data_IF_306349587803
#
_entry.id   IF_306349587803
#
_cell.length_a   1.000
_cell.length_b   1.000
_cell.length_c   1.000
_cell.angle_alpha   90.00
_cell.angle_beta   90.00
_cell.angle_gamma   90.00
#
_symmetry.space_group_name_H-M   'P 1'
#
loop_
_entity.id
_entity.type
_entity.pdbx_description
1 polymer ?
#
# COMPACT_ATOMS: atom_id res chain seq x y z
N UNK A 1 -20.05 32.65 26.81
CA UNK A 1 -19.28 31.46 27.49
C UNK A 1 -19.89 30.10 27.09
N UNK A 2 -20.98 29.73 26.64
CA UNK A 2 -21.48 28.72 26.03
C UNK A 2 -21.03 27.91 24.67
N UNK A 3 -20.66 29.35 23.83
CA UNK A 3 -20.12 28.70 22.37
C UNK A 3 -18.55 29.09 22.40
N UNK A 4 -17.95 28.35 23.36
CA UNK A 4 -16.45 27.78 23.42
C UNK A 4 -15.97 26.57 23.29
N UNK A 5 -17.04 26.29 23.75
CA UNK A 5 -17.07 24.62 23.79
C UNK A 5 -16.73 23.52 22.97
N UNK A 6 -17.40 24.27 21.83
CA UNK A 6 -17.39 23.13 20.27
C UNK A 6 -16.25 23.27 19.68
N UNK A 7 -15.17 23.35 20.33
CA UNK A 7 -13.60 23.28 19.10
C UNK A 7 -12.50 22.76 19.88
N UNK A 8 -12.85 21.55 20.51
CA UNK A 8 -12.24 20.59 20.86
C UNK A 8 -11.91 18.61 20.74
N UNK A 9 -13.10 18.66 20.29
CA UNK A 9 -13.66 17.24 19.08
C UNK A 9 -12.96 16.99 18.07
N UNK A 10 -11.86 17.65 18.31
CA UNK A 10 -10.58 17.09 16.90
C UNK A 10 -10.22 15.56 17.51
N UNK A 11 -10.90 14.77 16.97
CA UNK A 11 -10.85 13.14 16.97
C UNK A 11 -9.30 13.45 16.48
N UNK A 12 -8.29 13.03 17.40
CA UNK A 12 -6.78 12.66 17.47
C UNK A 12 -7.15 11.19 16.06
N UNK A 13 -7.25 11.69 14.99
CA UNK A 13 -6.15 10.98 14.03
C UNK A 13 -5.27 10.32 14.01
N UNK A 14 -5.12 8.95 15.50
CA UNK A 14 -3.61 8.71 15.68
C UNK A 14 -2.37 8.19 14.41
N UNK A 15 -1.44 9.31 14.20
CA UNK A 15 -0.55 9.70 13.45
C UNK A 15 0.26 8.17 13.64
N UNK A 16 0.03 7.23 12.41
CA UNK A 16 0.92 6.21 12.86
C UNK A 16 2.63 6.56 13.20
N UNK A 17 3.01 5.82 14.04
CA UNK A 17 4.30 5.67 14.36
C UNK A 17 5.38 4.63 14.39
N UNK A 18 6.38 4.56 14.53
CA UNK A 18 7.44 3.51 13.95
C UNK A 18 7.34 2.48 15.28
N UNK A 19 6.69 1.70 15.05
CA UNK A 19 6.91 0.32 16.17
C UNK A 19 5.47 0.40 16.00
N UNK A 20 4.85 1.20 16.03
CA UNK A 20 2.96 1.09 16.11
C UNK A 20 2.70 -0.46 15.23
N UNK A 21 1.60 -1.55 15.39
CA UNK A 21 0.88 -2.82 14.85
C UNK A 21 0.22 -2.30 14.23
N UNK A 22 0.32 -3.24 12.66
CA UNK A 22 -0.23 -3.11 11.83
C UNK A 22 -1.01 -4.44 11.47
N UNK A 23 -1.83 -4.58 10.83
CA UNK A 23 -2.33 -5.79 10.04
C UNK A 23 -1.97 -5.70 8.67
N UNK A 24 -0.77 -6.92 7.58
CA UNK A 24 -0.81 -6.68 6.41
C UNK A 24 -0.85 -8.04 5.77
N UNK A 25 -0.89 -8.20 4.60
CA UNK A 25 -0.52 -9.25 3.93
C UNK A 25 0.67 -9.60 3.85
N UNK A 26 1.30 -10.93 4.71
CA UNK A 26 2.83 -10.98 5.02
C UNK A 26 3.27 -11.65 3.62
N UNK A 27 3.76 -11.91 2.33
CA UNK A 27 4.25 -12.41 1.28
C UNK A 27 4.70 -13.60 1.46
N UNK A 28 6.00 -14.07 2.58
CA UNK A 28 6.09 -15.78 3.50
C UNK A 28 5.36 -16.04 3.91
N UNK A 29 4.67 -15.41 4.64
CA UNK A 29 3.38 -16.13 5.29
C UNK A 29 2.15 -17.02 4.91
N UNK A 30 2.03 -15.90 3.53
CA UNK A 30 0.68 -15.92 2.63
C UNK A 30 -0.11 -15.14 3.52
N UNK A 31 -0.63 -14.59 4.41
CA UNK A 31 -1.30 -14.41 5.30
C UNK A 31 -1.21 -13.34 5.97
N UNK A 32 -2.75 -12.73 6.50
CA UNK A 32 -2.72 -11.37 6.86
C UNK A 32 -2.25 -12.41 8.44
N UNK A 33 -1.14 -11.19 9.14
CA UNK A 33 -0.62 -11.18 10.31
C UNK A 33 -0.04 -9.85 10.93
N UNK A 34 -0.24 -9.66 12.07
CA UNK A 34 0.78 -8.42 12.66
C UNK A 34 2.08 -8.37 12.45
N UNK A 35 1.91 -6.59 11.87
CA UNK A 35 3.85 -6.26 11.27
C UNK A 35 3.32 -5.39 12.09
N UNK A 36 5.32 -4.98 12.41
CA UNK A 36 5.48 -3.78 13.27
C UNK A 36 5.85 -2.86 12.10
N UNK A 37 5.48 -1.57 12.22
CA UNK A 37 6.13 -0.06 11.12
C UNK A 37 7.31 -0.01 11.19
N UNK A 38 8.17 -0.67 10.08
CA UNK A 38 9.54 0.05 10.32
C UNK A 38 9.89 1.45 9.64
N UNK A 39 8.80 1.93 8.12
CA UNK A 39 9.32 3.27 7.97
C UNK A 39 8.13 3.66 7.61
N UNK A 40 7.85 5.24 7.60
CA UNK A 40 6.83 5.79 7.20
C UNK A 40 7.12 6.87 6.37
N UNK A 41 6.17 7.14 5.37
CA UNK A 41 6.27 8.33 4.29
C UNK A 41 4.85 9.24 4.55
N UNK A 42 5.54 10.02 4.02
CA UNK A 42 4.27 11.46 4.56
C UNK A 42 3.18 10.97 5.68
N UNK A 43 3.48 10.32 6.81
CA UNK A 43 2.84 9.71 7.67
C UNK A 43 2.06 8.70 7.67
N UNK A 44 2.01 7.76 6.62
CA UNK A 44 1.85 6.16 6.29
C UNK A 44 2.67 5.72 6.06
N UNK A 45 2.37 4.29 6.43
CA UNK A 45 3.33 2.67 6.78
C UNK A 45 4.13 2.62 5.62
N UNK A 46 5.15 2.86 4.99
CA UNK A 46 6.03 2.36 3.86
C UNK A 46 6.14 0.78 3.91
N UNK A 47 7.18 0.79 5.27
CA UNK A 47 7.53 -0.89 4.70
C UNK A 47 7.33 -1.01 6.35
N UNK A 48 6.93 -2.94 6.63
CA UNK A 48 6.37 -3.08 7.67
C UNK A 48 7.20 -4.84 7.48
N UNK A 49 7.74 -5.40 9.18
CA UNK A 49 8.04 -6.21 9.24
C UNK A 49 7.51 -7.16 9.68
N UNK A 50 7.07 -8.88 9.72
CA UNK A 50 5.81 -10.02 9.93
C UNK A 50 6.78 -9.87 11.49
N UNK A 51 5.62 -10.21 12.22
CA UNK A 51 6.07 -10.00 13.85
C UNK A 51 5.86 -12.04 14.15
N UNK A 52 5.58 -12.46 12.61
CA UNK A 52 5.89 -13.75 12.43
C UNK A 52 7.12 -14.90 12.30
N UNK A 53 7.34 -13.77 11.08
CA UNK A 53 8.09 -14.40 10.15
C UNK A 53 9.90 -13.79 10.00
N UNK A 54 9.35 -12.25 10.87
CA UNK A 54 10.71 -11.42 10.84
C UNK A 54 10.91 -11.06 9.27
N UNK A 55 10.58 -11.23 8.23
CA UNK A 55 10.70 -10.71 6.93
C UNK A 55 10.43 -9.29 6.80
N UNK A 56 10.70 -8.49 6.37
CA UNK A 56 10.36 -6.79 6.02
C UNK A 56 9.92 -7.14 4.19
N UNK A 57 8.82 -6.41 4.25
CA UNK A 57 8.39 -6.08 2.58
C UNK A 57 7.98 -4.08 2.68
N UNK A 58 7.19 -4.07 1.80
CA UNK A 58 6.12 -2.79 1.29
C UNK A 58 5.20 -3.37 1.68
N UNK A 59 4.34 -2.44 2.47
CA UNK A 59 2.98 -2.46 2.84
C UNK A 59 2.10 -2.24 1.81
N UNK A 60 1.23 -3.32 2.40
CA UNK A 60 0.15 -3.39 0.74
C UNK A 60 -1.36 -3.36 0.87
N UNK A 61 -1.48 -2.60 2.50
CA UNK A 61 -2.96 -1.71 2.44
C UNK A 61 -3.61 -2.97 3.00
N UNK A 62 -3.26 -4.68 3.59
CA UNK A 62 -4.07 -5.21 3.59
C UNK A 62 -4.77 -5.82 2.33
N UNK A 63 -4.28 -5.56 1.21
CA UNK A 63 -5.04 -6.01 -0.27
C UNK A 63 -3.96 -7.55 0.03
N UNK A 64 -4.71 -8.53 -0.25
CA UNK A 64 -4.31 -9.60 -1.27
C UNK A 64 -4.19 -9.29 -2.84
N UNK A 65 -2.59 -9.39 -3.37
CA UNK A 65 -2.38 -9.24 -4.36
C UNK A 65 -3.84 -10.00 -5.94
N UNK A 66 -3.87 -9.20 -6.75
CA UNK A 66 -5.18 -9.37 -7.52
C UNK A 66 -5.26 -10.46 -8.14
N UNK A 67 -5.60 -11.56 -7.71
CA UNK A 67 -6.07 -12.50 -8.61
C UNK A 67 -5.64 -12.66 -10.23
N UNK A 68 -5.26 -13.98 -10.51
CA UNK A 68 -4.96 -14.14 -11.97
C UNK A 68 -6.37 -14.00 -12.66
N UNK A 69 -6.84 -13.79 -12.33
CA UNK A 69 -8.76 -13.94 -12.64
C UNK A 69 -9.51 -12.36 -12.95
N UNK A 70 -9.08 -11.95 -12.08
CA UNK A 70 -9.55 -10.00 -12.42
C UNK A 70 -8.52 -9.44 -13.43
N UNK A 71 -6.79 -9.97 -13.26
CA UNK A 71 -6.22 -9.48 -14.65
C UNK A 71 -6.60 -9.85 -16.11
N UNK A 72 -7.43 -11.10 -16.06
CA UNK A 72 -8.00 -11.63 -17.66
C UNK A 72 -9.69 -10.44 -17.43
N UNK A 73 -10.35 -10.69 -16.46
CA UNK A 73 -11.84 -10.03 -16.85
C UNK A 73 -11.65 -8.19 -17.42
N UNK A 74 -10.24 -7.95 -16.54
CA UNK A 74 -10.00 -6.02 -16.90
C UNK A 74 -9.87 -6.30 -18.30
N UNK A 75 -8.70 -7.27 -19.32
CA UNK A 75 -8.22 -7.99 -20.12
C UNK A 75 -9.76 -7.36 -21.00
N UNK A 76 -10.48 -8.30 -20.83
CA UNK A 76 -11.86 -8.64 -21.39
C UNK A 76 -12.57 -7.83 -21.43
N UNK A 77 -13.12 -7.04 -20.29
CA UNK A 77 -13.55 -5.88 -20.63
C UNK A 77 -12.81 -4.38 -21.48
N UNK A 78 -11.72 -4.30 -21.79
CA UNK A 78 -10.85 -3.43 -22.30
C UNK A 78 -11.25 -3.67 -24.26
N UNK A 79 -11.27 -5.12 -23.84
CA UNK A 79 -11.39 -5.31 -25.43
C UNK A 79 -13.00 -5.48 -25.83
N UNK A 80 -14.13 -5.29 -24.84
CA UNK A 80 -15.21 -5.10 -24.92
C UNK A 80 -15.81 -2.97 -25.41
N UNK A 81 -14.64 -2.77 -24.59
CA UNK A 81 -14.57 -0.98 -24.79
C UNK A 81 -14.06 -0.84 -25.96
N UNK A 82 -13.26 -1.61 -26.59
CA UNK A 82 -12.73 -1.22 -28.07
C UNK A 82 -13.40 -1.28 -29.35
N UNK A 83 -14.27 -1.74 -29.50
CA UNK A 83 -15.47 -1.84 -30.39
C UNK A 83 -16.82 -0.89 -30.61
N UNK A 84 -16.69 0.01 -29.41
CA UNK A 84 -17.34 1.65 -29.29
C UNK A 84 -16.17 2.62 -29.37
N UNK A 85 -16.04 3.02 -30.78
CA UNK A 85 -14.60 3.58 -31.23
C UNK A 85 -14.48 5.31 -30.28
N UNK A 86 -13.62 5.50 -29.68
CA UNK A 86 -12.68 7.19 -29.99
C UNK A 86 -11.17 7.06 -29.24
N UNK A 87 -10.30 7.85 -29.85
CA UNK A 87 -9.01 7.20 -30.10
C UNK A 87 -8.20 8.26 -28.93
N UNK A 88 -7.59 7.70 -28.00
CA UNK A 88 -6.21 8.18 -28.41
C UNK A 88 -5.92 9.50 -27.39
N UNK A 89 -4.87 9.11 -26.26
CA UNK A 89 -3.66 10.12 -25.68
C UNK A 89 -3.19 9.31 -24.68
N UNK A 90 -1.95 8.08 -24.27
CA UNK A 90 -0.78 8.29 -23.98
C UNK A 90 -0.24 8.98 -22.62
N UNK A 91 0.20 7.94 -21.86
CA UNK A 91 1.74 7.95 -21.51
C UNK A 91 2.03 6.94 -20.23
N UNK A 92 3.03 6.01 -20.68
CA UNK A 92 3.74 5.18 -19.79
C UNK A 92 4.83 5.67 -19.27
N UNK A 93 4.92 5.99 -17.74
CA UNK A 93 6.24 6.09 -17.51
C UNK A 93 6.23 4.85 -16.37
N UNK A 94 7.36 3.98 -16.52
CA UNK A 94 7.47 2.95 -15.82
C UNK A 94 8.66 3.05 -14.96
N UNK A 95 8.82 3.95 -13.69
CA UNK A 95 9.62 3.75 -12.82
C UNK A 95 10.00 3.26 -11.74
N UNK A 96 10.97 1.81 -12.22
CA UNK A 96 11.60 0.75 -11.82
C UNK A 96 13.10 1.01 -11.37
N UNK A 97 13.43 1.64 -10.07
CA UNK A 97 14.40 1.93 -9.56
C UNK A 97 15.07 0.77 -9.06
N UNK A 98 16.64 0.47 -9.71
CA UNK A 98 17.54 -0.96 -9.29
C UNK A 98 18.01 -0.37 -8.00
N UNK A 99 17.83 -1.51 -6.96
CA UNK A 99 18.53 -1.47 -5.79
C UNK A 99 20.36 -1.95 -6.20
N UNK A 100 20.99 -0.72 -6.56
CA UNK A 100 22.45 -1.10 -6.20
C UNK A 100 22.44 -1.71 -4.82
N UNK A 101 23.29 -2.53 -4.89
CA UNK A 101 24.67 -3.14 -3.60
C UNK A 101 25.56 -1.99 -3.56
N UNK A 102 25.49 -1.42 -2.86
CA UNK A 102 27.02 -0.78 -2.01
C UNK A 102 27.63 -1.39 -0.90
N UNK A 103 28.49 -2.23 -1.02
CA UNK A 103 29.32 -2.79 -0.19
C UNK A 103 30.46 -1.31 0.54
N UNK A 104 30.40 -1.60 1.64
CA UNK A 104 31.68 -0.91 2.34
C UNK A 104 32.23 -1.16 3.22
N UNK A 105 33.71 -1.71 3.32
CA UNK A 105 34.48 -1.45 4.37
C UNK A 105 34.35 -2.26 5.68
#
# INVERSE_FOLDING_TARGET
>A
MFLIYLRLTVLRMSEQRLGDVIDDHCVKCRRITNHSIVSLVNGEAAKVRCRTCYHDHDYRHEQAPPSKKELKKAEMQSALAADNGQPAEDTLESGKKPKAKSEHA
#
